data_IF_255326883054
#
_entry.id   IF_255326883054
#
_cell.length_a   1.000
_cell.length_b   1.000
_cell.length_c   1.000
_cell.angle_alpha   90.00
_cell.angle_beta   90.00
_cell.angle_gamma   90.00
#
_symmetry.space_group_name_H-M   'P 1'
#
loop_
_entity.id
_entity.type
_entity.pdbx_description
1 polymer ?
#
# COMPACT_ATOMS: atom_id res chain seq x y z
N UNK A 1 -11.89 1.92 -29.94
CA UNK A 1 -10.68 1.65 -29.33
C UNK A 1 -10.49 2.26 -27.84
N UNK A 2 -10.62 1.31 -27.14
CA UNK A 2 -10.32 1.77 -25.43
C UNK A 2 -9.74 3.05 -25.64
N UNK A 3 -10.24 4.15 -24.58
CA UNK A 3 -9.62 5.12 -24.33
C UNK A 3 -8.64 5.05 -23.14
N UNK A 4 -7.18 5.35 -22.89
CA UNK A 4 -6.86 5.36 -21.55
C UNK A 4 -6.95 6.71 -20.79
N UNK A 5 -7.81 6.82 -19.59
CA UNK A 5 -7.97 7.42 -18.60
C UNK A 5 -6.45 7.36 -17.51
N UNK A 6 -6.82 8.13 -16.45
CA UNK A 6 -5.55 8.49 -15.15
C UNK A 6 -6.10 7.24 -14.69
N UNK A 7 -7.33 6.58 -14.18
CA UNK A 7 -7.59 5.55 -12.84
C UNK A 7 -7.90 4.02 -13.95
N UNK A 8 -8.01 4.17 -14.87
CA UNK A 8 -8.91 3.00 -16.01
C UNK A 8 -8.19 1.68 -16.50
N UNK A 9 -6.21 2.26 -16.27
CA UNK A 9 -5.31 1.48 -16.95
C UNK A 9 -5.55 0.44 -16.85
N UNK A 10 -6.11 -0.49 -15.70
CA UNK A 10 -5.81 -2.06 -16.01
C UNK A 10 -7.01 -2.66 -16.48
N UNK A 11 -8.41 -2.08 -16.65
CA UNK A 11 -8.88 -2.66 -17.87
C UNK A 11 -9.13 -1.99 -19.02
N UNK A 12 -8.08 -0.88 -19.89
CA UNK A 12 -7.68 -0.29 -20.76
C UNK A 12 -6.56 -1.55 -21.19
N UNK A 13 -5.65 -2.00 -20.40
CA UNK A 13 -4.35 -2.67 -21.31
C UNK A 13 -5.26 -3.74 -21.16
N UNK A 14 -6.04 -4.70 -20.60
CA UNK A 14 -6.63 -5.66 -21.23
C UNK A 14 -7.47 -5.55 -22.24
N UNK A 15 -7.96 -4.53 -22.34
CA UNK A 15 -8.76 -4.49 -23.95
C UNK A 15 -7.75 -3.98 -24.82
N UNK A 16 -6.65 -3.46 -24.61
CA UNK A 16 -5.49 -3.06 -25.88
C UNK A 16 -5.24 -4.46 -26.07
N UNK A 17 -4.84 -5.23 -25.06
CA UNK A 17 -4.08 -6.92 -25.06
C UNK A 17 -4.57 -7.26 -26.38
N UNK A 18 -5.87 -7.69 -25.83
CA UNK A 18 -6.94 -8.11 -27.05
C UNK A 18 -7.55 -7.76 -28.33
N UNK A 19 -7.05 -6.60 -28.23
CA UNK A 19 -7.30 -5.96 -29.93
C UNK A 19 -6.16 -6.53 -30.34
N UNK A 20 -4.76 -6.21 -30.09
CA UNK A 20 -3.21 -6.23 -30.44
C UNK A 20 -3.32 -8.14 -31.12
N UNK A 21 -3.47 -9.16 -29.92
CA UNK A 21 -4.22 -9.75 -29.92
C UNK A 21 -4.59 -10.48 -31.17
N UNK A 22 -5.88 -10.34 -31.71
CA UNK A 22 -6.98 -10.32 -32.20
C UNK A 22 -6.66 -10.20 -33.52
N UNK A 23 -5.31 -9.06 -34.00
CA UNK A 23 -5.13 -8.84 -34.80
C UNK A 23 -3.20 -8.88 -35.21
N UNK A 24 -3.08 -10.10 -34.80
CA UNK A 24 -1.67 -10.59 -34.65
C UNK A 24 -0.36 -9.71 -34.66
N UNK A 25 -0.82 -8.49 -33.82
CA UNK A 25 0.37 -7.70 -33.36
C UNK A 25 1.22 -7.23 -32.27
N UNK A 26 0.44 -8.25 -31.18
CA UNK A 26 0.98 -8.65 -30.07
C UNK A 26 2.85 -9.09 -29.94
N UNK A 27 2.88 -9.72 -31.00
CA UNK A 27 4.19 -10.28 -30.86
C UNK A 27 5.29 -9.17 -31.41
N UNK A 28 4.86 -8.29 -31.68
CA UNK A 28 5.71 -6.69 -31.70
C UNK A 28 6.49 -6.28 -29.85
N UNK A 29 5.35 -6.31 -29.91
CA UNK A 29 5.26 -6.01 -27.90
C UNK A 29 6.32 -6.91 -26.80
N UNK A 30 5.49 -8.32 -27.34
CA UNK A 30 5.94 -9.51 -26.48
C UNK A 30 6.67 -10.56 -27.59
N UNK A 31 7.86 -10.13 -28.24
CA UNK A 31 8.18 -11.49 -29.19
C UNK A 31 8.81 -12.70 -28.74
N UNK A 32 8.05 -13.92 -29.37
CA UNK A 32 8.76 -15.26 -29.38
C UNK A 32 9.59 -15.60 -29.55
N UNK A 33 10.56 -16.48 -29.43
CA UNK A 33 11.06 -17.09 -30.24
C UNK A 33 11.33 -17.55 -32.06
N UNK A 34 10.18 -17.20 -32.64
CA UNK A 34 10.08 -17.38 -33.68
C UNK A 34 9.52 -15.84 -34.39
N UNK A 35 9.78 -14.77 -33.48
CA UNK A 35 9.12 -13.67 -34.04
C UNK A 35 9.98 -13.50 -34.87
N UNK A 36 9.97 -12.17 -36.34
CA UNK A 36 10.84 -11.69 -36.73
C UNK A 36 10.52 -10.32 -36.48
N UNK A 37 11.07 -9.54 -36.96
CA UNK A 37 10.74 -8.02 -36.76
C UNK A 37 10.15 -7.87 -38.02
N UNK A 38 8.96 -7.25 -37.79
CA UNK A 38 8.38 -6.37 -38.70
C UNK A 38 8.03 -4.85 -38.68
N UNK A 39 8.12 -4.17 -39.35
CA UNK A 39 8.07 -3.05 -39.11
C UNK A 39 7.12 -2.26 -39.88
N UNK A 40 5.88 -3.06 -40.38
CA UNK A 40 4.77 -2.65 -41.25
C UNK A 40 3.35 -3.28 -39.91
N UNK A 41 4.07 -4.64 -39.13
CA UNK A 41 2.98 -4.93 -37.75
C UNK A 41 3.26 -3.86 -36.91
N UNK A 42 4.86 -3.16 -36.54
CA UNK A 42 5.13 -2.34 -35.36
C UNK A 42 4.60 -1.10 -35.72
N UNK A 43 4.43 -0.50 -36.72
CA UNK A 43 4.13 1.11 -37.04
C UNK A 43 2.54 0.63 -37.16
N UNK A 44 1.54 -0.26 -36.92
CA UNK A 44 0.34 -0.48 -37.02
C UNK A 44 0.08 -0.91 -35.58
N UNK A 45 0.51 -1.75 -34.44
CA UNK A 45 0.55 -1.45 -33.36
C UNK A 45 0.47 -0.35 -32.81
N UNK A 46 1.25 0.50 -33.31
CA UNK A 46 2.20 2.04 -32.60
C UNK A 46 0.46 2.23 -32.88
N UNK A 47 0.41 2.78 -34.26
CA UNK A 47 -1.40 3.10 -34.70
C UNK A 47 -2.01 3.01 -33.47
N UNK A 48 -2.19 1.85 -33.68
CA UNK A 48 -2.93 0.93 -32.53
C UNK A 48 -3.41 2.04 -31.36
N UNK A 49 -1.93 1.93 -30.18
CA UNK A 49 -1.78 2.51 -28.92
C UNK A 49 -2.09 4.02 -28.98
N UNK A 50 -1.79 4.74 -29.99
CA UNK A 50 -2.18 6.07 -30.56
C UNK A 50 -3.29 6.36 -30.22
N UNK A 51 -4.34 5.96 -31.11
CA UNK A 51 -6.01 5.90 -31.25
C UNK A 51 -6.42 6.15 -29.39
N UNK A 52 -5.43 4.95 -29.15
CA UNK A 52 -6.44 4.76 -27.64
C UNK A 52 -5.74 5.67 -26.42
N UNK A 53 -5.19 6.70 -27.04
CA UNK A 53 -4.48 8.14 -25.81
C UNK A 53 -4.55 8.78 -25.91
N UNK A 54 -5.12 10.01 -25.16
CA UNK A 54 -5.79 11.11 -24.96
C UNK A 54 -3.98 12.20 -25.23
N UNK A 55 -4.40 13.26 -25.75
CA UNK A 55 -3.28 14.22 -26.41
C UNK A 55 -2.45 14.70 -25.36
N UNK A 56 -2.70 14.70 -24.02
CA UNK A 56 -1.78 15.10 -23.09
C UNK A 56 -0.73 13.97 -22.73
N UNK A 57 -1.31 12.73 -22.77
CA UNK A 57 -0.52 11.22 -22.65
C UNK A 57 0.35 11.32 -24.04
N UNK A 58 0.17 11.87 -25.36
CA UNK A 58 1.03 11.15 -26.95
C UNK A 58 1.99 12.71 -26.94
N UNK A 59 2.04 13.65 -26.10
CA UNK A 59 3.24 14.07 -25.76
C UNK A 59 4.80 13.39 -25.50
N UNK A 60 4.08 12.57 -24.27
CA UNK A 60 5.48 12.30 -23.26
C UNK A 60 5.82 10.87 -24.65
N UNK A 61 4.55 10.26 -24.84
CA UNK A 61 4.82 8.97 -25.09
C UNK A 61 6.13 8.79 -26.76
N UNK A 62 5.54 10.04 -27.23
CA UNK A 62 6.09 10.44 -29.01
C UNK A 62 7.73 10.20 -28.75
N UNK A 63 8.60 10.05 -27.77
CA UNK A 63 9.52 9.79 -27.53
C UNK A 63 10.03 8.29 -27.71
N UNK A 64 9.31 7.39 -27.61
CA UNK A 64 9.72 6.49 -28.27
C UNK A 64 9.14 5.51 -29.54
N UNK A 65 9.80 4.86 -30.03
CA UNK A 65 9.72 4.77 -31.85
C UNK A 65 8.91 3.21 -31.60
N UNK A 66 8.59 2.58 -30.53
CA UNK A 66 8.38 0.45 -31.04
C UNK A 66 7.06 0.58 -30.39
N UNK A 67 6.58 0.08 -30.58
CA UNK A 67 5.25 -0.59 -30.04
C UNK A 67 5.69 -1.21 -28.46
N UNK A 68 6.55 -1.78 -28.19
CA UNK A 68 7.15 -1.99 -27.00
C UNK A 68 7.62 -1.24 -26.59
N UNK A 69 8.11 0.02 -27.23
CA UNK A 69 8.64 0.87 -26.02
C UNK A 69 7.17 1.79 -25.45
N UNK A 70 6.93 2.27 -26.27
CA UNK A 70 5.17 2.50 -25.66
C UNK A 70 4.39 2.03 -25.33
N UNK A 71 4.31 0.62 -25.24
CA UNK A 71 3.72 -0.03 -24.01
C UNK A 71 4.21 -0.13 -22.87
N UNK A 72 5.70 -0.56 -22.83
CA UNK A 72 6.21 -0.33 -21.75
C UNK A 72 6.66 0.90 -20.93
N UNK A 73 6.31 2.21 -21.51
CA UNK A 73 6.29 3.60 -20.79
C UNK A 73 4.87 3.40 -20.46
N UNK A 74 3.95 3.63 -21.14
CA UNK A 74 2.60 2.84 -20.78
C UNK A 74 2.25 2.66 -19.27
N UNK A 75 2.91 1.36 -19.27
CA UNK A 75 2.77 0.31 -18.43
C UNK A 75 3.78 0.74 -16.76
N UNK A 76 4.88 1.49 -16.69
CA UNK A 76 5.77 1.80 -15.74
C UNK A 76 4.57 2.83 -15.15
N UNK A 77 4.36 4.22 -16.26
CA UNK A 77 3.57 5.29 -15.84
C UNK A 77 2.18 4.73 -14.96
N UNK A 78 1.59 4.17 -15.48
CA UNK A 78 0.28 4.06 -14.71
C UNK A 78 0.48 2.98 -13.95
N UNK A 79 1.00 1.92 -13.75
CA UNK A 79 1.13 0.85 -12.97
C UNK A 79 1.72 1.62 -11.49
N UNK A 80 2.22 2.38 -11.61
CA UNK A 80 3.08 3.17 -10.31
C UNK A 80 2.04 4.39 -9.61
N UNK A 81 1.10 4.99 -11.10
CA UNK A 81 -0.13 5.89 -9.64
C UNK A 81 -1.26 4.13 -9.55
N UNK A 82 -1.69 3.16 -9.71
CA UNK A 82 -2.42 2.88 -9.49
C UNK A 82 -1.99 1.92 -8.17
N UNK A 83 -0.50 1.46 -7.83
CA UNK A 83 0.20 1.19 -7.21
C UNK A 83 0.00 2.23 -5.58
N UNK A 84 0.31 3.38 -6.04
CA UNK A 84 0.08 4.18 -5.28
C UNK A 84 -0.89 4.41 -4.94
N UNK A 85 -2.32 4.41 -5.68
CA UNK A 85 -3.33 4.87 -4.99
C UNK A 85 -4.39 3.54 -4.42
N UNK A 86 -4.06 2.15 -4.53
CA UNK A 86 -3.97 1.31 -3.67
C UNK A 86 -3.44 1.24 -2.57
N UNK A 87 -2.08 1.46 -2.03
CA UNK A 87 -1.43 1.23 -1.63
C UNK A 87 -2.11 2.48 -0.30
N UNK A 88 -2.80 3.81 -0.58
CA UNK A 88 -2.85 4.73 0.00
C UNK A 88 -4.62 4.32 0.72
N UNK A 89 -5.68 3.44 -0.69
CA UNK A 89 -6.62 2.87 0.04
C UNK A 89 -6.56 1.96 1.30
N UNK A 90 -5.45 0.78 0.68
CA UNK A 90 -5.09 -0.37 1.84
C UNK A 90 -5.03 0.42 3.47
N UNK A 91 -3.65 1.45 3.37
CA UNK A 91 -3.25 2.01 4.23
C UNK A 91 -4.64 2.65 4.67
N UNK A 92 -5.44 3.40 4.40
CA UNK A 92 -6.68 3.89 5.23
C UNK A 92 -7.30 3.23 5.84
N UNK A 93 -7.67 1.62 5.73
CA UNK A 93 -8.60 0.87 5.52
C UNK A 93 -7.89 0.20 7.36
N UNK A 94 -6.57 0.03 6.99
CA UNK A 94 -6.13 -0.58 7.81
C UNK A 94 -5.44 0.14 9.19
N UNK A 95 -5.47 1.52 9.20
CA UNK A 95 -5.03 2.89 9.84
C UNK A 95 -6.44 2.76 10.61
N UNK A 96 -7.83 2.74 10.05
CA UNK A 96 -9.05 2.67 10.71
C UNK A 96 -9.63 1.44 11.78
N UNK A 97 -8.71 0.26 11.30
CA UNK A 97 -8.87 -1.25 11.88
C UNK A 97 -7.91 -0.89 13.41
N UNK A 98 -6.58 -0.61 13.15
CA UNK A 98 -5.95 -0.12 14.30
C UNK A 98 -6.22 0.65 15.18
N UNK A 99 -7.12 1.61 14.80
CA UNK A 99 -7.32 2.66 15.58
C UNK A 99 -8.38 1.99 16.74
N UNK A 100 -9.66 1.69 16.00
CA UNK A 100 -10.41 0.41 16.70
C UNK A 100 -9.82 -0.67 17.51
N UNK A 101 -8.96 -0.86 17.18
CA UNK A 101 -7.87 -2.14 18.15
C UNK A 101 -7.11 -1.33 19.05
N UNK A 102 -6.59 -0.22 19.04
CA UNK A 102 -6.11 0.73 20.29
C UNK A 102 -7.10 0.96 21.19
N UNK A 103 -8.08 1.40 20.98
CA UNK A 103 -9.30 1.84 21.61
C UNK A 103 -9.69 0.79 22.06
N UNK A 104 -9.90 -0.22 21.99
CA UNK A 104 -10.58 -1.24 22.95
C UNK A 104 -9.63 -2.20 23.74
N UNK A 105 -8.29 -1.85 23.22
CA UNK A 105 -6.79 -2.14 23.63
C UNK A 105 -6.70 -1.70 25.58
N UNK A 106 -7.41 -0.05 25.31
CA UNK A 106 -7.51 0.82 26.41
C UNK A 106 -8.15 0.84 26.92
N UNK A 107 -9.75 0.43 26.44
CA UNK A 107 -11.13 0.75 26.84
C UNK A 107 -11.50 2.26 27.01
N UNK A 108 -11.13 2.65 25.81
CA UNK A 108 -11.38 4.22 25.08
C UNK A 108 -12.53 3.51 24.47
N UNK A 109 -13.51 4.97 24.53
CA UNK A 109 -14.39 4.94 23.02
C UNK A 109 -13.70 5.83 22.15
N UNK A 110 -13.80 4.90 21.13
CA UNK A 110 -13.46 4.70 19.36
C UNK A 110 -14.63 6.22 18.86
N UNK A 111 -13.37 7.01 18.79
CA UNK A 111 -13.48 8.41 17.80
C UNK A 111 -13.21 7.96 16.78
N UNK A 112 -13.73 8.21 15.37
CA UNK A 112 -13.43 8.95 14.07
C UNK A 112 -12.80 10.21 14.37
N UNK A 113 -11.48 10.77 13.66
CA UNK A 113 -10.73 11.69 13.19
C UNK A 113 -9.91 11.47 11.95
N UNK A 114 -9.70 12.44 11.14
CA UNK A 114 -9.32 12.47 9.51
C UNK A 114 -7.83 13.47 10.26
N UNK A 115 -7.45 13.85 10.90
CA UNK A 115 -6.67 15.30 11.03
C UNK A 115 -5.85 15.03 12.47
N UNK A 116 -4.49 15.18 12.68
CA UNK A 116 -3.62 14.99 13.53
C UNK A 116 -4.42 16.27 14.61
N UNK A 117 -4.85 17.42 14.28
CA UNK A 117 -5.23 18.29 15.54
C UNK A 117 -6.78 17.45 15.84
N UNK A 118 -7.52 16.71 15.21
CA UNK A 118 -8.50 16.26 15.42
C UNK A 118 -8.20 14.78 16.52
N UNK A 119 -7.14 14.35 16.42
CA UNK A 119 -6.59 13.37 17.30
C UNK A 119 -6.01 13.99 18.43
N UNK A 120 -5.08 15.04 18.03
CA UNK A 120 -4.60 16.03 19.60
C UNK A 120 -5.63 16.25 20.37
N UNK A 121 -7.19 16.86 19.94
CA UNK A 121 -7.96 17.39 20.36
C UNK A 121 -8.98 16.40 21.30
N UNK A 122 -9.33 15.09 20.64
CA UNK A 122 -9.78 13.55 21.44
C UNK A 122 -8.69 13.46 22.49
N UNK A 123 -7.47 13.14 21.85
CA UNK A 123 -6.09 12.59 23.09
C UNK A 123 -6.43 13.92 24.45
N UNK A 124 -6.36 15.03 23.98
CA UNK A 124 -6.60 15.76 25.39
C UNK A 124 -7.74 15.70 26.03
N UNK A 125 -9.03 15.59 25.46
CA UNK A 125 -9.87 15.30 26.45
C UNK A 125 -9.96 13.88 26.98
N UNK A 126 -9.15 13.16 26.90
CA UNK A 126 -9.25 12.01 27.27
C UNK A 126 -8.80 12.20 29.07
N UNK A 127 -9.66 11.60 30.17
CA UNK A 127 -9.27 11.17 31.37
C UNK A 127 -8.42 10.19 32.03
N UNK A 128 -7.62 10.21 31.63
CA UNK A 128 -5.62 9.75 31.60
C UNK A 128 -5.36 10.39 32.99
N UNK A 129 -4.40 9.47 33.73
CA UNK A 129 -3.37 10.14 34.32
C UNK A 129 -2.33 10.42 33.61
N UNK A 130 -1.32 11.39 34.16
CA UNK A 130 -0.05 11.89 33.29
C UNK A 130 0.68 10.81 32.96
N UNK A 131 0.75 9.96 33.30
CA UNK A 131 2.06 8.94 33.02
C UNK A 131 1.28 7.83 32.03
N UNK A 132 -0.05 7.35 32.09
CA UNK A 132 -0.94 6.71 31.57
C UNK A 132 -0.78 6.99 30.35
N UNK A 133 -1.30 8.23 29.98
CA UNK A 133 -1.47 9.10 29.00
C UNK A 133 -0.30 9.35 28.34
N UNK A 134 1.11 9.65 28.79
CA UNK A 134 2.22 9.65 27.99
C UNK A 134 2.24 8.11 27.30
N UNK A 135 2.53 6.59 27.92
CA UNK A 135 2.07 6.03 27.12
C UNK A 135 0.99 5.90 26.05
N UNK A 136 0.07 5.87 26.37
CA UNK A 136 -1.04 5.87 25.30
C UNK A 136 -0.58 6.66 23.90
N UNK A 137 -0.25 7.82 24.24
CA UNK A 137 0.62 8.36 23.37
C UNK A 137 2.25 8.17 22.59
N UNK A 138 2.68 7.40 22.86
CA UNK A 138 3.33 6.04 22.60
C UNK A 138 3.21 5.01 21.83
N UNK A 139 2.22 4.35 22.30
CA UNK A 139 1.63 3.72 21.40
C UNK A 139 0.75 4.10 19.92
N UNK A 140 0.04 5.55 19.94
CA UNK A 140 -0.23 6.16 19.04
C UNK A 140 1.03 6.35 17.57
N UNK A 141 2.06 6.79 18.62
CA UNK A 141 3.34 7.04 17.54
C UNK A 141 3.53 5.81 16.76
N UNK A 142 3.78 4.63 17.82
CA UNK A 142 4.24 3.27 17.55
C UNK A 142 3.42 2.90 15.82
N UNK A 143 1.77 3.28 16.49
CA UNK A 143 0.92 2.41 15.14
C UNK A 143 1.30 3.24 14.13
N UNK A 144 1.03 5.00 13.99
CA UNK A 144 1.45 5.78 13.06
C UNK A 144 3.03 5.28 11.94
N UNK A 145 4.21 5.04 12.98
CA UNK A 145 5.44 4.32 12.31
C UNK A 145 5.03 2.96 11.98
N UNK A 146 4.04 1.93 12.47
CA UNK A 146 3.77 0.87 11.93
C UNK A 146 3.44 1.32 10.65
N UNK A 147 2.11 2.01 10.49
CA UNK A 147 1.05 2.10 9.18
C UNK A 147 2.17 2.68 8.04
N UNK A 148 3.07 3.59 8.49
CA UNK A 148 3.91 4.20 7.44
C UNK A 148 4.67 3.26 6.74
N UNK A 149 5.33 2.14 7.74
CA UNK A 149 6.12 1.10 7.37
C UNK A 149 5.12 0.15 6.68
N UNK A 150 4.03 -0.20 6.86
CA UNK A 150 3.39 -0.69 5.96
C UNK A 150 3.01 -0.19 4.85
N UNK A 151 2.28 0.99 4.68
CA UNK A 151 2.55 1.52 3.26
C UNK A 151 3.88 1.38 2.48
N UNK A 152 5.07 1.86 2.92
CA UNK A 152 6.49 1.60 2.21
C UNK A 152 6.71 0.10 1.70
N UNK A 153 6.18 -0.80 2.48
CA UNK A 153 6.46 -2.24 2.37
C UNK A 153 5.21 -2.51 1.12
N UNK A 154 4.00 -2.27 1.23
CA UNK A 154 3.70 -2.02 -0.14
C UNK A 154 3.81 -1.40 -1.18
N UNK A 155 4.41 -0.25 -1.24
CA UNK A 155 4.94 0.53 -2.53
C UNK A 155 6.42 -0.61 -3.28
N UNK A 156 7.09 -0.59 -2.20
CA UNK A 156 8.57 -1.24 -2.25
C UNK A 156 8.75 -2.76 -2.19
N UNK A 157 8.38 -3.53 -1.41
CA UNK A 157 8.45 -4.81 -1.45
C UNK A 157 8.10 -5.37 -2.28
N UNK A 158 9.04 -6.87 -2.42
CA UNK A 158 8.57 -7.53 -3.41
C UNK A 158 7.36 -8.99 -3.18
N UNK A 159 7.38 -9.40 -1.62
CA UNK A 159 6.32 -9.48 -0.79
C UNK A 159 5.32 -8.63 -0.51
N UNK A 160 3.72 -8.46 -0.26
CA UNK A 160 2.88 -7.93 -0.05
C UNK A 160 2.70 -8.03 1.34
N UNK A 161 2.66 -7.11 2.39
CA UNK A 161 2.92 -7.80 4.17
C UNK A 161 0.99 -7.54 4.20
N UNK A 162 1.46 -8.81 5.07
CA UNK A 162 -0.41 -9.07 5.35
C UNK A 162 -0.75 -7.79 6.39
N UNK A 163 -2.20 -7.94 6.50
CA UNK A 163 -2.86 -7.05 7.50
C UNK A 163 -3.00 -7.29 8.83
N UNK A 164 -2.51 -8.76 8.88
CA UNK A 164 -3.10 -9.22 10.32
C UNK A 164 -1.69 -8.95 11.30
N UNK A 165 -0.85 -8.95 10.92
CA UNK A 165 0.63 -8.95 11.79
C UNK A 165 0.97 -7.53 12.50
N UNK A 166 0.08 -6.54 11.95
CA UNK A 166 0.13 -5.03 12.07
C UNK A 166 -0.15 -4.59 13.66
N UNK A 167 -1.15 -5.53 14.17
CA UNK A 167 -1.16 -5.31 15.29
C UNK A 167 -0.44 -5.95 16.44
N UNK A 168 0.06 -7.21 16.20
CA UNK A 168 0.88 -7.80 17.06
C UNK A 168 2.39 -7.02 16.70
N UNK A 169 2.44 -6.30 15.96
CA UNK A 169 3.88 -5.46 15.55
C UNK A 169 3.72 -4.04 16.36
N UNK A 170 2.39 -3.58 16.22
CA UNK A 170 2.57 -2.23 17.03
C UNK A 170 2.50 -2.78 18.67
N UNK A 171 2.07 -3.99 19.06
CA UNK A 171 2.17 -4.45 20.33
C UNK A 171 3.24 -4.67 21.04
N UNK A 172 3.76 -5.47 20.41
CA UNK A 172 5.23 -5.96 20.49
C UNK A 172 6.63 -4.40 20.63
N UNK A 173 6.06 -3.68 19.71
CA UNK A 173 6.98 -2.33 19.68
C UNK A 173 6.70 -1.22 20.76
N UNK A 174 5.30 -1.50 21.02
CA UNK A 174 4.92 -0.32 22.53
C UNK A 174 5.54 -1.30 23.60
N UNK A 175 5.53 -2.54 23.67
CA UNK A 175 6.02 -3.48 24.56
C UNK A 175 7.74 -2.74 25.09
N UNK A 176 8.24 -3.07 23.86
CA UNK A 176 10.07 -2.93 23.64
C UNK A 176 10.25 -1.29 24.15
N UNK A 177 9.20 -0.49 23.35
CA UNK A 177 10.11 1.24 23.98
C UNK A 177 9.64 1.45 25.64
N UNK A 178 8.52 1.09 25.90
CA UNK A 178 8.37 0.99 27.31
C UNK A 178 8.97 0.19 28.02
N UNK A 179 9.75 -1.04 28.01
CA UNK A 179 10.89 -1.89 28.73
C UNK A 179 11.83 -1.05 28.64
N UNK A 180 12.04 -0.23 27.55
CA UNK A 180 13.66 0.71 28.02
C UNK A 180 13.51 2.08 29.00
N UNK A 181 12.15 2.36 29.03
CA UNK A 181 11.70 3.37 30.24
C UNK A 181 11.70 2.27 31.75
N UNK A 182 12.19 1.76 32.38
CA UNK A 182 12.02 1.11 33.20
C UNK A 182 10.71 1.02 34.44
N UNK A 183 10.20 2.30 34.50
CA UNK A 183 9.04 2.58 35.16
C UNK A 183 8.09 2.76 34.64
N UNK A 184 7.74 1.92 33.32
CA UNK A 184 6.17 1.98 32.50
C UNK A 184 5.91 0.51 31.92
N UNK A 185 6.81 -0.57 32.11
CA UNK A 185 6.81 -2.10 32.27
C UNK A 185 5.40 -2.52 32.67
N UNK A 186 4.98 -2.10 34.11
CA UNK A 186 4.19 -2.80 34.97
C UNK A 186 2.35 -2.52 34.50
N UNK A 187 2.31 -1.29 33.57
CA UNK A 187 1.02 -0.96 33.07
C UNK A 187 0.81 -1.77 31.58
N UNK A 188 1.10 -1.88 31.15
CA UNK A 188 0.92 -2.36 29.62
C UNK A 188 1.18 -3.72 30.39
N UNK A 189 1.64 -4.79 30.96
CA UNK A 189 1.87 -6.00 31.53
C UNK A 189 0.18 -6.22 32.03
N UNK A 190 -0.31 -4.97 33.00
CA UNK A 190 -1.24 -5.31 33.78
C UNK A 190 -2.78 -5.24 32.69
N UNK A 191 -2.45 -4.63 31.46
CA UNK A 191 -3.53 -4.68 30.28
C UNK A 191 -3.53 -6.23 29.43
N UNK A 192 -3.23 -7.15 30.03
CA UNK A 192 -2.95 -8.26 29.78
C UNK A 192 -2.77 -9.50 28.15
N UNK A 193 -1.29 -8.87 28.07
CA UNK A 193 -0.73 -9.46 26.72
C UNK A 193 0.46 -10.57 26.97
N UNK A 194 0.58 -11.26 28.61
CA UNK A 194 1.66 -12.02 28.75
C UNK A 194 0.85 -13.53 28.17
N UNK A 195 -0.24 -13.83 27.99
CA UNK A 195 -0.70 -15.22 27.59
C UNK A 195 -0.53 -15.38 26.07
N UNK A 196 -0.15 -14.87 25.41
CA UNK A 196 -0.08 -15.13 23.81
C UNK A 196 1.51 -14.88 23.35
N UNK A 197 2.67 -14.44 23.98
CA UNK A 197 3.75 -14.09 23.81
C UNK A 197 4.75 -15.53 24.23
N UNK A 198 4.60 -15.96 25.25
CA UNK A 198 4.69 -17.23 26.19
C UNK A 198 4.18 -18.33 25.68
N UNK A 199 2.97 -18.36 24.69
CA UNK A 199 3.13 -19.91 24.27
C UNK A 199 3.76 -19.95 22.94
N UNK A 200 4.58 -19.29 22.30
CA UNK A 200 5.08 -19.42 20.93
C UNK A 200 6.41 -20.04 21.29
N UNK A 201 6.99 -20.47 22.75
CA UNK A 201 8.61 -21.05 22.77
C UNK A 201 8.31 -22.11 23.41
N UNK A 202 7.40 -23.20 23.15
CA UNK A 202 8.01 -24.55 23.51
C UNK A 202 9.28 -25.06 23.34
N UNK A 203 10.32 -25.12 24.36
CA UNK A 203 11.15 -25.69 24.34
C UNK A 203 11.01 -27.18 24.44
N UNK A 204 11.60 -28.05 23.69
CA UNK A 204 11.69 -29.57 23.77
C UNK A 204 12.35 -30.19 24.89
N UNK A 205 11.90 -31.02 25.87
CA UNK A 205 12.24 -31.65 26.94
C UNK A 205 13.49 -32.76 26.10
#
# INVERSE_FOLDING_TARGET
MPLLKGENYTTWAIRMQIILEANGLWEMIEPNEKTKADNKKDKTAITFLYQALPEDQLLQISKHKTAKAIWNALKTRHLGEERVQQARLQTCFVAKDVQKLICRWWNLDFQSFDSYDGWLSWFKSIRLGSKTKDVLEGVFYVSWWSLWNFRNQFLFATTKPQKNSIFDDIILRSFTWCTGWSQYTLMIQSKGVIGLVMSGSGDPL
#
